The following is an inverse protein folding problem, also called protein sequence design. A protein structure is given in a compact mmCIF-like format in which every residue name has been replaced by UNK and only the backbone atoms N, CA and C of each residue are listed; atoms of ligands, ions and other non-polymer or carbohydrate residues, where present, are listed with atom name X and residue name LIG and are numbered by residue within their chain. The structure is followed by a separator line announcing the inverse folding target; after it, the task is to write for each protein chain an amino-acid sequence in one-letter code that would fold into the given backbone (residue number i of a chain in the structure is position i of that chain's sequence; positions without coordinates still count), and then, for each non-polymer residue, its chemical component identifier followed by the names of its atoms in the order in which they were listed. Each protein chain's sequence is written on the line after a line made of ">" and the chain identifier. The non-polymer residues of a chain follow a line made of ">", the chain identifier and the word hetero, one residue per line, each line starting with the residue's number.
data_IF_341671410537
#
_entry.id   IF_341671410537
#
_cell.length_a   1.000
_cell.length_b   1.000
_cell.length_c   1.000
_cell.angle_alpha   90.00
_cell.angle_beta   90.00
_cell.angle_gamma   90.00
#
_symmetry.space_group_name_H-M   'P 1'
#
loop_
_entity.id
_entity.type
_entity.pdbx_description
1 polymer ?
#
# COMPACT_ATOMS: atom_id res chain seq x y z
N UNK A 1 16.98 10.52 -15.19
CA UNK A 1 16.93 10.99 -13.89
C UNK A 1 15.91 11.55 -13.68
N UNK A 2 14.94 11.00 -12.71
CA UNK A 2 13.32 11.29 -12.29
C UNK A 2 13.54 13.15 -11.39
N UNK A 3 15.06 14.01 -11.73
CA UNK A 3 15.11 14.89 -10.94
C UNK A 3 15.21 15.56 -9.10
N UNK A 4 14.80 13.76 -8.64
CA UNK A 4 14.46 13.39 -7.53
C UNK A 4 16.45 14.27 -6.78
N UNK A 5 16.43 14.74 -6.31
CA UNK A 5 17.59 15.30 -5.18
C UNK A 5 17.89 14.05 -3.98
N UNK A 6 19.34 13.69 -3.96
CA UNK A 6 19.52 12.80 -3.25
C UNK A 6 21.62 12.56 -3.03
N UNK A 7 21.88 12.15 -1.86
CA UNK A 7 23.05 12.35 -1.52
C UNK A 7 23.44 10.79 -1.07
N UNK A 8 24.66 10.52 -1.48
CA UNK A 8 25.43 9.03 -1.53
C UNK A 8 26.10 9.02 0.38
N UNK A 9 25.84 8.45 1.37
CA UNK A 9 26.32 8.72 2.57
C UNK A 9 27.36 7.61 2.78
N UNK A 10 28.49 8.13 3.44
CA UNK A 10 29.18 7.17 3.94
C UNK A 10 29.20 6.65 4.84
N UNK A 11 29.74 5.23 5.66
CA UNK A 11 29.05 4.65 6.80
C UNK A 11 29.14 5.52 8.12
N UNK A 12 30.27 6.90 7.70
CA UNK A 12 30.33 8.46 8.85
C UNK A 12 29.45 8.80 9.14
N UNK A 13 29.12 9.41 7.91
CA UNK A 13 27.90 9.46 7.88
C UNK A 13 26.65 10.06 8.11
N UNK A 14 26.33 8.61 8.06
CA UNK A 14 25.47 7.65 8.21
C UNK A 14 25.48 7.67 9.91
N UNK A 15 26.26 7.63 10.22
CA UNK A 15 26.56 7.47 12.08
C UNK A 15 26.24 8.89 12.47
N UNK A 16 27.21 9.95 11.37
CA UNK A 16 26.54 11.01 12.03
C UNK A 16 24.78 11.24 12.04
N UNK A 17 24.25 11.09 11.46
CA UNK A 17 22.81 11.43 11.12
C UNK A 17 21.92 10.56 11.95
N UNK A 18 22.32 9.06 12.17
CA UNK A 18 21.97 8.00 12.70
C UNK A 18 22.78 7.71 14.03
N UNK A 19 23.01 8.44 15.10
CA UNK A 19 24.11 7.85 16.14
C UNK A 19 23.52 6.34 17.10
N UNK A 20 22.29 6.06 16.72
CA UNK A 20 22.02 4.81 17.29
C UNK A 20 22.09 3.53 16.44
N UNK A 21 22.62 3.92 15.23
CA UNK A 21 22.39 2.91 14.01
C UNK A 21 23.76 2.21 14.22
N UNK A 22 24.33 0.86 14.14
CA UNK A 22 25.55 0.37 13.94
C UNK A 22 25.80 0.17 12.58
N UNK A 23 27.18 0.55 12.23
CA UNK A 23 27.32 1.32 10.64
C UNK A 23 28.52 0.64 10.32
N UNK A 24 28.99 -0.35 11.22
CA UNK A 24 30.62 -0.98 10.39
C UNK A 24 30.60 -2.05 9.47
N UNK A 25 29.21 -2.62 9.13
CA UNK A 25 29.40 -3.77 8.37
C UNK A 25 28.84 -2.87 6.95
N UNK A 26 28.35 -1.66 7.11
CA UNK A 26 27.71 -0.82 6.12
C UNK A 26 28.75 -0.31 4.80
N UNK A 27 28.02 -0.44 3.57
CA UNK A 27 29.02 0.45 2.40
C UNK A 27 28.52 1.61 2.28
N UNK A 28 27.66 2.08 2.18
CA UNK A 28 26.84 3.36 2.52
C UNK A 28 25.04 3.09 2.32
N UNK A 29 24.95 5.02 2.16
CA UNK A 29 23.45 4.61 2.12
C UNK A 29 23.01 5.84 0.60
N UNK A 30 21.91 5.74 0.52
CA UNK A 30 21.53 7.03 -0.76
C UNK A 30 20.45 7.39 0.89
N UNK A 31 20.25 8.95 0.53
CA UNK A 31 19.30 9.91 1.39
C UNK A 31 18.66 10.48 0.41
N UNK A 32 17.41 10.25 1.02
CA UNK A 32 16.95 11.45 0.02
C UNK A 32 15.66 12.80 1.26
N UNK A 33 16.21 13.95 1.49
CA UNK A 33 16.52 15.30 2.56
C UNK A 33 15.32 15.38 2.26
N UNK A 34 14.62 15.29 0.99
CA UNK A 34 12.79 15.85 0.80
C UNK A 34 12.06 14.73 1.07
N UNK A 35 12.37 13.46 1.40
CA UNK A 35 11.37 12.38 1.57
C UNK A 35 11.21 12.37 3.21
N UNK A 36 9.89 11.44 3.44
CA UNK A 36 9.77 11.22 4.91
C UNK A 36 8.26 10.32 5.03
N UNK A 37 7.68 11.05 6.04
CA UNK A 37 6.27 9.69 6.42
C UNK A 37 5.06 11.14 6.72
N UNK A 38 3.91 10.09 6.59
CA UNK A 38 2.59 11.03 6.79
C UNK A 38 1.70 10.09 7.25
N UNK A 39 0.85 10.71 8.03
CA UNK A 39 -0.40 9.79 8.86
C UNK A 39 -1.46 9.45 7.42
N UNK A 40 -1.91 8.14 7.25
CA UNK A 40 -2.64 7.96 6.21
C UNK A 40 -4.14 8.31 6.38
N UNK A 41 -4.10 8.38 7.22
CA UNK A 41 -6.29 9.02 7.57
C UNK A 41 -5.87 10.65 7.16
N UNK A 42 -4.88 11.20 7.69
CA UNK A 42 -4.98 12.89 7.53
C UNK A 42 -4.58 12.99 6.08
N UNK A 43 -3.88 12.33 5.61
CA UNK A 43 -3.66 12.91 3.88
C UNK A 43 -4.74 12.37 3.52
N UNK A 44 -5.53 11.11 3.53
CA UNK A 44 -6.28 10.62 3.31
C UNK A 44 -8.15 12.22 3.27
N UNK A 45 -7.96 12.06 4.30
CA UNK A 45 -8.90 13.41 4.82
C UNK A 45 -8.54 14.77 3.75
N UNK A 46 -7.42 14.97 4.28
CA UNK A 46 -6.96 16.38 3.40
C UNK A 46 -7.25 16.73 1.72
N UNK A 47 -7.06 15.05 1.42
CA UNK A 47 -7.55 14.69 -0.10
C UNK A 47 -8.68 14.93 -0.43
N UNK A 48 -9.41 14.26 0.44
CA UNK A 48 -10.82 14.65 0.59
C UNK A 48 -11.48 15.91 0.76
N UNK A 49 -11.09 16.91 1.89
CA UNK A 49 -11.11 17.64 1.83
C UNK A 49 -11.27 19.08 0.16
N UNK A 50 -10.18 18.34 -0.63
CA UNK A 50 -9.46 18.84 -1.36
C UNK A 50 -10.58 18.88 -2.99
N UNK A 51 -10.90 17.70 -2.74
CA UNK A 51 -12.42 17.07 -3.84
C UNK A 51 -13.22 17.98 -3.63
N UNK A 52 -13.97 17.96 -2.25
CA UNK A 52 -14.95 18.33 -1.86
C UNK A 52 -14.85 20.07 -2.24
N UNK A 53 -14.02 20.86 -2.41
CA UNK A 53 -13.62 22.32 -2.14
C UNK A 53 -14.23 22.63 -3.72
N UNK A 54 -13.96 21.31 -4.83
CA UNK A 54 -14.13 21.53 -6.44
C UNK A 54 -15.15 20.78 -6.64
N UNK A 55 -16.23 20.44 -5.32
CA UNK A 55 -18.00 20.50 -6.51
C UNK A 55 -17.73 18.73 -5.91
N UNK A 56 -16.81 18.06 -5.81
CA UNK A 56 -17.18 16.07 -5.78
C UNK A 56 -18.03 16.05 -4.55
N UNK A 57 -18.39 15.09 -5.02
CA UNK A 57 -19.38 14.54 -3.35
C UNK A 57 -19.09 13.75 -3.19
N UNK A 58 -18.50 12.76 -1.85
CA UNK A 58 -17.93 12.14 -1.07
C UNK A 58 -18.93 11.57 -0.60
N UNK A 59 -19.84 10.64 -1.32
CA UNK A 59 -20.86 9.62 0.03
C UNK A 59 -20.36 8.34 0.60
N UNK A 60 -20.77 8.13 1.83
CA UNK A 60 -20.52 7.17 2.74
C UNK A 60 -21.32 6.23 3.00
N UNK A 61 -20.70 5.02 3.09
CA UNK A 61 -21.52 3.68 3.60
C UNK A 61 -22.81 3.51 2.32
N UNK A 62 -21.85 3.41 1.34
CA UNK A 62 -22.80 2.93 0.19
C UNK A 62 -21.60 1.71 -0.26
N UNK A 63 -22.34 0.23 -0.62
CA UNK A 63 -21.70 -0.68 -0.89
C UNK A 63 -22.28 -0.84 -2.42
N UNK A 64 -21.18 -0.82 -3.35
CA UNK A 64 -21.74 -1.09 -4.51
C UNK A 64 -22.16 -2.72 -5.07
N UNK A 65 -23.30 -3.01 -5.49
CA UNK A 65 -23.74 -4.44 -5.93
C UNK A 65 -23.73 -4.56 -7.30
N UNK A 66 -23.42 -3.55 -8.24
CA UNK A 66 -23.22 -4.43 -9.55
C UNK A 66 -23.33 -3.36 -10.57
N UNK A 67 -22.61 -3.40 -11.90
CA UNK A 67 -22.26 -2.63 -12.64
C UNK A 67 -23.14 -3.28 -14.17
N UNK A 68 -24.05 -2.19 -14.67
CA UNK A 68 -24.55 -2.47 -15.99
C UNK A 68 -24.51 -1.22 -17.29
N UNK A 69 -23.86 -1.64 -17.83
CA UNK A 69 -23.37 -0.46 -19.26
C UNK A 69 -24.91 -0.56 -20.09
N UNK A 70 -25.20 0.54 -20.45
CA UNK A 70 -26.68 1.08 -20.93
C UNK A 70 -26.40 0.87 -22.63
N UNK A 71 -25.06 0.73 -23.18
CA UNK A 71 -24.74 1.14 -23.94
C UNK A 71 -24.00 3.06 -24.92
N UNK A 72 -24.50 3.44 -23.61
CA UNK A 72 -24.02 4.98 -23.54
C UNK A 72 -23.57 5.46 -22.08
N UNK A 73 -24.10 4.47 -20.99
CA UNK A 73 -23.63 5.25 -19.53
C UNK A 73 -23.34 4.15 -19.17
N UNK A 74 -22.95 3.90 -17.78
CA UNK A 74 -22.74 2.68 -16.49
C UNK A 74 -23.81 3.21 -15.85
N UNK A 75 -24.75 2.50 -15.38
CA UNK A 75 -26.10 2.32 -14.02
C UNK A 75 -24.84 1.43 -12.96
N UNK A 76 -24.51 1.86 -11.66
CA UNK A 76 -24.07 1.24 -10.70
C UNK A 76 -24.98 1.51 -9.64
N UNK A 77 -25.30 0.14 -9.02
CA UNK A 77 -26.13 0.05 -8.41
C UNK A 77 -25.66 -0.58 -6.86
N UNK A 78 -26.35 0.26 -5.74
CA UNK A 78 -25.66 0.24 -4.38
C UNK A 78 -26.60 0.25 -3.51
N UNK A 79 -26.25 -0.33 -2.30
CA UNK A 79 -26.97 -0.47 -1.15
C UNK A 79 -26.37 0.21 -0.04
N UNK A 80 -27.38 0.56 0.67
CA UNK A 80 -26.62 1.90 1.94
C UNK A 80 -26.37 0.93 3.06
N UNK A 81 -25.28 1.22 3.77
CA UNK A 81 -25.01 0.27 5.01
C UNK A 81 -25.74 1.03 6.08
N UNK A 82 -25.67 0.60 7.33
CA UNK A 82 -26.20 1.33 8.72
C UNK A 82 -25.63 0.04 9.70
N UNK A 83 -25.22 0.52 10.79
CA UNK A 83 -24.68 0.35 11.81
C UNK A 83 -25.51 -0.20 12.53
N UNK A 84 -25.46 -1.54 13.16
CA UNK A 84 -26.18 -2.09 13.51
C UNK A 84 -25.54 -3.32 14.43
N UNK A 85 -25.28 -3.19 15.69
CA UNK A 85 -24.25 -3.82 16.90
C UNK A 85 -22.67 -3.57 16.58
N UNK A 86 -22.36 -2.77 16.03
CA UNK A 86 -20.79 -2.24 16.00
C UNK A 86 -20.77 -2.32 14.35
N UNK A 87 -21.49 -3.03 13.65
CA UNK A 87 -21.08 -3.89 12.72
C UNK A 87 -21.96 -2.86 11.66
N UNK A 88 -21.47 -2.33 10.24
CA UNK A 88 -22.34 -1.92 9.08
C UNK A 88 -22.72 -3.46 8.40
N UNK A 89 -24.02 -3.16 8.18
CA UNK A 89 -24.57 -4.23 7.40
C UNK A 89 -25.93 -3.59 6.36
N UNK A 90 -26.33 -4.21 5.40
CA UNK A 90 -26.73 -4.10 3.97
C UNK A 90 -28.43 -3.50 4.75
N UNK A 91 -28.70 -2.63 4.17
CA UNK A 91 -29.97 -1.62 4.62
C UNK A 91 -30.85 -2.57 3.51
N UNK A 92 -32.48 -1.51 3.88
CA UNK A 92 -33.47 -2.35 2.93
C UNK A 92 -33.13 -0.85 1.42
N UNK A 93 -32.43 0.48 2.00
CA UNK A 93 -32.19 1.45 1.12
C UNK A 93 -31.39 1.12 0.14
N UNK A 94 -31.68 1.24 -1.33
CA UNK A 94 -31.15 0.96 -2.84
C UNK A 94 -31.19 2.32 -3.21
N UNK A 95 -29.99 2.24 -4.54
CA UNK A 95 -30.00 3.56 -5.19
C UNK A 95 -29.03 3.13 -6.44
N UNK A 96 -29.52 4.02 -8.02
CA UNK A 96 -28.75 3.52 -8.65
C UNK A 96 -28.03 4.78 -9.06
N UNK A 97 -26.90 4.86 -9.30
CA UNK A 97 -26.02 6.25 -9.99
C UNK A 97 -25.78 5.83 -11.64
N UNK A 98 -26.00 7.20 -12.14
CA UNK A 98 -25.73 6.97 -13.50
C UNK A 98 -24.40 8.02 -13.69
N UNK A 99 -23.49 7.36 -14.73
CA UNK A 99 -22.02 7.66 -14.75
C UNK A 99 -21.67 7.49 -16.28
N UNK A 100 -21.43 8.36 -17.08
CA UNK A 100 -20.60 8.15 -18.17
C UNK A 100 -19.61 7.33 -18.26
N UNK A 101 -18.63 7.98 -16.69
CA UNK A 101 -17.09 7.15 -16.73
C UNK A 101 -16.94 6.41 -15.64
N UNK A 102 -16.28 5.65 -15.25
CA UNK A 102 -16.59 4.44 -13.96
C UNK A 102 -15.02 4.50 -13.28
N UNK A 103 -14.86 5.03 -12.33
CA UNK A 103 -13.39 4.28 -11.85
C UNK A 103 -13.65 3.51 -10.59
N UNK A 104 -12.81 2.60 -10.85
CA UNK A 104 -12.68 1.42 -9.35
C UNK A 104 -11.46 1.38 -8.86
N UNK A 105 -11.62 1.95 -7.42
CA UNK A 105 -10.28 2.11 -6.50
C UNK A 105 -11.02 1.03 -5.45
N UNK A 106 -11.13 -0.24 -5.44
CA UNK A 106 -11.51 -1.25 -4.23
C UNK A 106 -11.06 -1.67 -3.20
N UNK A 107 -9.47 -1.51 -3.50
CA UNK A 107 -8.52 -1.96 -3.07
C UNK A 107 -8.23 -3.42 -2.26
N UNK A 108 -8.94 -4.00 -1.23
CA UNK A 108 -8.58 -5.33 -0.99
C UNK A 108 -9.90 -5.85 -1.63
N UNK A 109 -10.87 -4.91 -1.91
CA UNK A 109 -11.97 -5.55 -2.64
C UNK A 109 -12.12 -5.71 -4.18
N UNK A 110 -10.85 -5.58 -4.73
CA UNK A 110 -10.57 -5.62 -6.13
C UNK A 110 -11.24 -7.28 -6.54
N UNK A 111 -10.89 -7.90 -6.21
CA UNK A 111 -11.42 -9.32 -6.74
C UNK A 111 -13.38 -9.70 -6.65
N UNK A 112 -14.02 -8.92 -5.39
CA UNK A 112 -15.43 -8.54 -5.76
C UNK A 112 -15.40 -8.00 -6.90
N UNK A 113 -14.67 -6.60 -7.31
CA UNK A 113 -15.32 -6.18 -8.11
C UNK A 113 -14.72 -6.54 -9.78
N UNK A 114 -13.43 -7.45 -9.62
CA UNK A 114 -13.73 -8.48 -11.12
C UNK A 114 -14.59 -8.87 -11.03
N UNK A 115 -14.96 -9.70 -10.20
CA UNK A 115 -16.55 -10.37 -10.53
C UNK A 115 -17.46 -9.93 -10.81
N UNK A 116 -17.85 -8.71 -10.15
CA UNK A 116 -18.82 -7.53 -10.64
C UNK A 116 -18.93 -7.52 -12.13
N UNK A 117 -18.05 -7.47 -12.77
CA UNK A 117 -17.65 -6.09 -13.87
C UNK A 117 -17.12 -7.57 -14.88
N UNK A 118 -16.74 -8.64 -14.69
CA UNK A 118 -16.45 -9.62 -15.48
C UNK A 118 -15.38 -10.08 -16.05
N UNK A 119 -14.25 -9.36 -15.21
CA UNK A 119 -13.05 -9.06 -15.69
C UNK A 119 -11.97 -9.77 -14.73
N UNK A 120 -11.03 -9.64 -15.24
CA UNK A 120 -10.01 -10.25 -14.29
C UNK A 120 -8.97 -9.26 -14.00
N UNK A 121 -9.02 -9.00 -12.20
CA UNK A 121 -7.95 -7.80 -11.96
C UNK A 121 -6.72 -8.92 -10.62
N UNK A 122 -5.97 -8.71 -11.48
CA UNK A 122 -4.97 -9.42 -10.45
C UNK A 122 -4.45 -8.66 -9.06
N UNK A 123 -5.12 -8.18 -8.25
CA UNK A 123 -4.82 -7.57 -7.53
C UNK A 123 -5.67 -8.49 -5.97
N UNK A 124 -4.74 -8.69 -5.28
CA UNK A 124 -4.86 -9.94 -4.08
C UNK A 124 -4.23 -9.41 -3.03
N UNK A 125 -4.61 -9.75 -1.86
CA UNK A 125 -3.72 -8.70 -0.56
C UNK A 125 -3.17 -9.97 -0.09
N UNK A 126 -2.26 -9.76 0.55
CA UNK A 126 -1.03 -10.15 0.95
C UNK A 126 -0.93 -9.66 2.45
N UNK A 127 -0.29 -10.95 3.30
CA UNK A 127 -0.31 -10.36 4.98
C UNK A 127 0.93 -8.92 4.91
N UNK A 128 0.54 -8.26 5.93
CA UNK A 128 1.92 -7.31 5.98
C UNK A 128 1.67 -7.38 7.50
N UNK A 129 3.07 -7.56 8.15
CA UNK A 129 3.52 -7.14 9.15
C UNK A 129 3.95 -6.20 10.08
N UNK A 130 3.62 -5.11 10.77
CA UNK A 130 4.67 -4.35 11.60
C UNK A 130 4.48 -4.19 12.96
N UNK A 131 5.37 -4.32 14.04
CA UNK A 131 5.47 -4.32 15.27
C UNK A 131 6.13 -2.42 15.61
N UNK A 132 5.34 -2.34 16.84
CA UNK A 132 5.76 -1.12 17.54
C UNK A 132 6.19 -1.53 18.56
N UNK A 133 7.52 -1.26 19.07
CA UNK A 133 8.12 -1.21 20.57
C UNK A 133 7.63 -0.21 21.65
N UNK A 134 8.15 -0.62 22.89
CA UNK A 134 8.10 0.37 23.92
C UNK A 134 8.84 1.06 23.74
N UNK A 135 8.68 2.35 24.49
CA UNK A 135 9.81 3.30 24.76
C UNK A 135 11.07 3.00 24.79
N UNK A 136 12.53 3.44 23.97
CA UNK A 136 13.74 3.12 23.70
C UNK A 136 14.34 3.83 25.04
N UNK A 137 14.97 3.51 25.61
CA UNK A 137 16.02 4.76 26.97
C UNK A 137 16.85 5.67 26.05
N UNK A 138 17.28 4.56 25.16
CA UNK A 138 18.21 5.63 23.98
C UNK A 138 17.90 7.01 23.50
N UNK A 139 16.58 6.40 22.62
CA UNK A 139 16.09 7.08 22.11
C UNK A 139 15.63 8.02 22.48
N UNK A 140 14.27 8.38 24.02
CA UNK A 140 14.29 9.29 24.76
C UNK A 140 15.10 10.32 25.06
N UNK A 141 16.36 9.26 25.37
CA UNK A 141 17.72 10.71 25.82
C UNK A 141 17.98 11.23 24.57
N UNK A 142 17.95 10.64 23.36
CA UNK A 142 18.75 11.34 22.36
C UNK A 142 17.29 12.73 21.98
N UNK A 143 16.02 12.45 21.76
CA UNK A 143 15.40 13.13 21.41
C UNK A 143 14.95 14.12 22.48
N UNK A 144 15.63 14.38 23.59
CA UNK A 144 15.61 15.51 24.74
C UNK A 144 16.59 16.88 23.96
N UNK A 145 17.49 16.69 23.00
CA UNK A 145 17.81 17.88 22.62
C UNK A 145 18.42 17.44 20.47
N UNK A 146 17.77 16.55 20.40
CA UNK A 146 18.21 16.56 18.61
C UNK A 146 16.54 15.94 18.37
N UNK A 147 17.17 16.53 16.80
CA UNK A 147 16.00 16.12 15.84
C UNK A 147 15.13 14.57 15.49
N UNK A 148 14.19 14.04 14.95
CA UNK A 148 13.74 12.94 14.88
C UNK A 148 14.76 12.71 13.92
N UNK A 149 15.06 11.60 13.84
CA UNK A 149 16.12 10.46 12.89
C UNK A 149 15.34 10.11 11.58
N UNK A 150 15.86 10.46 10.68
CA UNK A 150 15.10 9.87 9.03
C UNK A 150 14.77 8.41 9.33
N UNK A 151 13.73 8.37 7.92
CA UNK A 151 13.22 7.09 7.91
C UNK A 151 13.97 6.18 7.44
N UNK A 152 14.31 4.90 8.14
CA UNK A 152 15.67 4.03 7.51
C UNK A 152 15.06 2.93 6.79
N UNK A 153 16.04 2.28 5.64
CA UNK A 153 14.90 1.00 5.21
C UNK A 153 16.42 0.49 4.74
N UNK A 154 16.54 -0.97 5.17
CA UNK A 154 17.84 -1.72 4.86
C UNK A 154 17.48 -2.66 4.15
N UNK A 155 17.61 -2.50 2.60
CA UNK A 155 17.32 -2.90 1.54
C UNK A 155 17.55 -4.40 1.88
N UNK A 156 18.63 -4.77 1.81
CA UNK A 156 19.60 -6.25 2.47
C UNK A 156 18.43 -6.73 2.90
N UNK A 157 18.36 -6.69 4.56
CA UNK A 157 17.39 -7.23 5.23
C UNK A 157 16.20 -6.76 5.26
N UNK A 158 15.19 -6.23 4.11
CA UNK A 158 13.91 -6.37 4.01
C UNK A 158 12.92 -5.68 4.69
N UNK A 159 13.58 -4.24 5.61
CA UNK A 159 12.77 -3.86 7.09
C UNK A 159 12.82 -2.33 6.85
N UNK A 160 11.77 -1.89 6.88
CA UNK A 160 12.08 -0.66 7.62
C UNK A 160 12.01 0.44 9.13
N UNK A 161 12.28 1.39 9.76
CA UNK A 161 12.49 1.34 10.66
C UNK A 161 11.98 2.90 10.31
N UNK A 162 11.31 3.61 11.78
CA UNK A 162 11.12 4.94 12.02
C UNK A 162 10.83 5.10 13.62
N UNK A 163 10.99 6.23 14.27
CA UNK A 163 10.66 6.44 15.30
C UNK A 163 9.45 6.56 15.82
N UNK A 164 8.38 6.27 16.70
CA UNK A 164 7.41 6.32 16.98
C UNK A 164 6.77 6.50 18.63
N UNK A 165 6.82 7.52 19.41
CA UNK A 165 6.44 7.66 20.34
C UNK A 165 7.39 7.46 21.63
N UNK A 166 9.05 7.48 21.20
CA UNK A 166 9.86 7.19 21.86
C UNK A 166 10.22 6.01 21.65
N UNK A 167 9.47 5.07 20.96
CA UNK A 167 10.20 3.98 20.51
C UNK A 167 10.31 3.97 18.68
N UNK A 168 10.08 2.84 18.59
CA UNK A 168 10.42 1.89 16.70
C UNK A 168 8.92 1.07 16.24
N UNK A 169 8.90 1.58 15.19
CA UNK A 169 8.13 0.92 14.25
C UNK A 169 8.94 0.19 13.49
N UNK A 170 9.27 -1.43 13.04
CA UNK A 170 9.47 -1.96 12.45
C UNK A 170 8.37 -2.72 11.06
N UNK A 171 8.79 -2.15 10.08
CA UNK A 171 7.95 -3.04 9.02
C UNK A 171 8.70 -3.91 8.06
N UNK A 172 8.60 -5.48 8.40
CA UNK A 172 9.70 -6.18 8.19
C UNK A 172 8.64 -6.23 6.38
N UNK A 173 9.39 -6.83 5.16
CA UNK A 173 8.94 -7.67 3.97
C UNK A 173 9.35 -9.03 3.83
N UNK A 174 8.61 -10.24 4.67
CA UNK A 174 9.77 -11.13 5.13
C UNK A 174 9.00 -12.08 3.49
N UNK A 175 9.99 -13.42 3.77
CA UNK A 175 9.10 -14.12 3.15
C UNK A 175 7.65 -14.88 3.22
N UNK A 176 7.40 -15.65 2.87
CA UNK A 176 6.25 -16.80 2.82
C UNK A 176 5.23 -16.10 3.38
N UNK A 177 4.99 -14.66 3.65
CA UNK A 177 3.66 -13.75 3.59
C UNK A 177 2.44 -14.31 2.64
N UNK A 178 1.33 -14.64 3.64
CA UNK A 178 0.29 -15.40 2.36
C UNK A 178 -0.60 -14.61 1.78
N UNK A 179 -0.73 -14.88 0.64
CA UNK A 179 -2.17 -14.15 -0.07
C UNK A 179 -3.44 -14.62 0.65
N UNK A 180 -4.66 -13.66 1.09
CA UNK A 180 -5.67 -13.82 1.46
C UNK A 180 -6.50 -13.06 0.09
N UNK A 181 -8.00 -13.56 0.88
CA UNK A 181 -8.81 -13.39 0.15
C UNK A 181 -8.90 -13.25 -1.53
N UNK A 182 -8.26 -14.50 -2.03
CA UNK A 182 -8.50 -14.63 -3.42
C UNK A 182 -9.79 -14.54 -4.46
N UNK A 183 -10.78 -14.51 -3.29
CA UNK A 183 -11.99 -14.36 -4.68
C UNK A 183 -12.79 -13.20 -3.93
N UNK A 184 -13.34 -12.99 -2.56
CA UNK A 184 -13.53 -12.12 -1.79
C UNK A 184 -12.84 -11.50 -0.50
N UNK A 185 -13.21 -10.64 0.36
CA UNK A 185 -13.05 -10.36 1.39
C UNK A 185 -14.12 -10.93 2.22
N UNK A 186 -14.02 -11.98 3.03
CA UNK A 186 -15.21 -12.23 3.83
C UNK A 186 -16.20 -11.00 4.48
N UNK A 187 -17.71 -10.93 4.48
CA UNK A 187 -18.04 -10.08 4.95
C UNK A 187 -18.17 -9.78 6.74
N UNK A 188 -18.07 -10.66 7.68
CA UNK A 188 -16.74 -10.83 9.01
C UNK A 188 -15.90 -9.91 9.25
N UNK A 189 -14.86 -9.61 7.92
CA UNK A 189 -13.51 -9.36 8.02
C UNK A 189 -13.38 -8.08 7.29
N UNK A 190 -13.92 -6.42 8.41
CA UNK A 190 -13.96 -5.30 8.34
C UNK A 190 -12.90 -4.92 8.50
N UNK A 191 -12.07 -4.35 9.61
CA UNK A 191 -11.03 -3.57 10.34
C UNK A 191 -10.40 -4.35 11.11
N UNK A 192 -10.44 -6.19 11.22
CA UNK A 192 -10.19 -6.89 11.79
C UNK A 192 -8.13 -6.74 11.30
N UNK A 193 -7.73 -7.55 12.10
CA UNK A 193 -6.23 -7.97 12.17
C UNK A 193 -6.05 -9.05 11.58
N UNK A 194 -5.02 -9.90 11.17
CA UNK A 194 -4.71 -11.12 11.51
C UNK A 194 -3.81 -11.28 12.89
N UNK A 195 -3.47 -12.57 13.42
CA UNK A 195 -3.00 -12.41 14.54
C UNK A 195 -1.07 -12.41 14.10
N UNK A 196 -0.58 -11.85 14.52
CA UNK A 196 1.10 -11.68 14.91
C UNK A 196 1.60 -12.96 14.31
N UNK A 197 2.62 -12.67 13.59
CA UNK A 197 3.80 -14.26 12.98
C UNK A 197 5.12 -13.77 13.38
N UNK A 198 5.53 -13.79 14.55
CA UNK A 198 6.75 -13.68 15.08
C UNK A 198 7.92 -14.47 14.07
N UNK A 199 7.25 -15.86 14.15
CA UNK A 199 8.50 -16.36 13.46
C UNK A 199 8.57 -16.58 12.20
N UNK A 200 7.46 -15.67 11.44
CA UNK A 200 7.52 -15.20 10.34
C UNK A 200 8.58 -14.21 10.00
N UNK A 201 8.84 -13.61 10.48
CA UNK A 201 9.61 -12.28 10.62
C UNK A 201 10.89 -11.67 11.50
N UNK A 202 10.58 -13.32 11.96
CA UNK A 202 12.44 -13.08 12.90
C UNK A 202 13.78 -13.10 12.63
N UNK A 203 14.00 -12.94 11.18
CA UNK A 203 14.92 -12.97 9.88
C UNK A 203 15.17 -11.69 10.48
N UNK A 204 13.96 -10.30 10.34
CA UNK A 204 14.16 -9.18 10.01
C UNK A 204 14.40 -8.47 11.50
N UNK A 205 13.63 -8.84 12.55
CA UNK A 205 13.34 -8.75 13.64
C UNK A 205 14.84 -8.97 14.31
N UNK A 206 15.62 -9.63 14.26
CA UNK A 206 16.87 -9.88 14.47
C UNK A 206 18.00 -9.13 14.08
N UNK A 207 17.48 -9.28 12.43
CA UNK A 207 18.46 -7.95 12.14
C UNK A 207 18.39 -6.64 12.10
N UNK A 208 17.13 -6.16 12.42
CA UNK A 208 16.43 -4.85 13.11
C UNK A 208 17.38 -4.88 14.53
N UNK A 209 17.35 -5.59 15.12
CA UNK A 209 18.12 -6.03 16.55
C UNK A 209 19.61 -5.55 16.09
N UNK A 210 20.29 -6.47 15.47
CA UNK A 210 21.52 -6.26 14.84
C UNK A 210 21.95 -4.59 14.47
N UNK A 211 20.90 -3.67 14.01
CA UNK A 211 21.24 -2.66 13.28
C UNK A 211 20.63 -1.74 14.05
N UNK A 212 19.96 -2.05 14.78
CA UNK A 212 19.52 -0.72 16.38
C UNK A 212 19.91 -1.70 18.04
N UNK A 213 20.95 -1.78 17.96
CA UNK A 213 21.67 -2.41 19.58
C UNK A 213 20.84 -1.50 20.80
N UNK A 214 20.12 -0.87 20.90
CA UNK A 214 19.41 -0.40 21.64
C UNK A 214 17.63 -0.59 21.64
N UNK A 215 17.68 -1.35 20.98
CA UNK A 215 16.26 -2.56 20.92
C UNK A 215 16.04 -3.59 21.35
N UNK A 216 17.74 -4.33 21.83
CA UNK A 216 17.28 -5.82 21.83
C UNK A 216 16.93 -5.79 23.48
N UNK A 217 16.67 -4.79 24.18
CA UNK A 217 16.00 -4.76 25.56
C UNK A 217 14.54 -4.46 25.90
N UNK A 218 14.50 -3.83 24.53
CA UNK A 218 13.05 -2.87 24.50
C UNK A 218 11.66 -4.11 24.03
N UNK A 219 10.69 -4.09 24.96
CA UNK A 219 9.56 -4.75 24.69
C UNK A 219 8.58 -4.57 23.57
N UNK A 220 7.86 -5.52 23.24
CA UNK A 220 6.82 -5.42 21.75
C UNK A 220 5.22 -4.60 22.58
N UNK A 221 5.45 -3.00 22.50
CA UNK A 221 4.25 -2.55 22.42
C UNK A 221 2.58 -3.25 21.38
N UNK A 222 2.77 -3.04 20.69
CA UNK A 222 1.58 -2.90 19.84
C UNK A 222 2.48 -3.44 18.21
N UNK A 223 1.37 -4.64 17.88
CA UNK A 223 1.76 -5.46 16.65
C UNK A 223 0.52 -5.46 15.79
N UNK A 224 0.65 -5.15 13.97
CA UNK A 224 -0.54 -5.15 13.04
C UNK A 224 0.25 -6.07 12.16
N UNK A 225 -0.82 -6.39 11.80
CA UNK A 225 -0.88 -7.74 10.60
C UNK A 225 -2.22 -7.61 9.85
N UNK A 226 -1.59 -7.03 8.78
CA UNK A 226 -2.88 -6.38 7.59
C UNK A 226 -3.12 -6.93 6.02
N UNK A 227 -3.89 -7.37 5.48
CA UNK A 227 -4.16 -6.93 4.14
C UNK A 227 -3.32 -6.03 3.10
N UNK A 228 -2.53 -6.15 2.68
CA UNK A 228 -1.82 -4.85 1.37
C UNK A 228 -2.01 -5.19 0.44
N UNK A 229 -2.76 -4.70 -0.60
CA UNK A 229 -3.32 -5.06 -2.33
C UNK A 229 -2.03 -5.69 -2.90
N UNK A 230 -1.71 -6.39 -3.44
CA UNK A 230 -0.37 -6.44 -4.14
C UNK A 230 -1.09 -6.81 -5.68
N UNK A 231 -0.13 -6.65 -6.77
CA UNK A 231 -0.37 -7.25 -8.27
C UNK A 231 1.17 -8.21 -8.27
N UNK A 232 1.43 -8.75 -9.53
CA UNK A 232 2.38 -9.73 -9.35
C UNK A 232 3.54 -9.23 -10.11
N UNK A 233 3.54 -7.98 -10.11
CA UNK A 233 4.84 -7.17 -10.58
C UNK A 233 4.88 -6.17 -9.53
N UNK A 234 4.06 -5.65 -8.66
CA UNK A 234 4.26 -4.80 -7.33
C UNK A 234 3.51 -3.43 -7.84
N UNK A 235 3.51 -3.12 -8.82
CA UNK A 235 2.95 -1.88 -9.38
C UNK A 235 1.40 -2.25 -9.56
N UNK A 236 0.65 -0.93 -9.25
CA UNK A 236 -1.15 -0.92 -9.24
C UNK A 236 -1.30 -0.70 -10.71
N UNK A 237 -3.11 -1.11 -10.96
CA UNK A 237 -3.15 -1.61 -12.49
C UNK A 237 -4.05 0.10 -12.60
N UNK A 238 -3.96 0.68 -13.10
CA UNK A 238 -4.17 2.63 -13.65
C UNK A 238 -4.11 2.79 -14.99
N UNK A 239 -5.71 2.46 -15.19
CA UNK A 239 -6.14 3.17 -16.81
C UNK A 239 -7.53 2.16 -17.17
N UNK A 240 -7.63 2.34 -18.52
CA UNK A 240 -9.03 1.77 -18.89
C UNK A 240 -9.13 -0.03 -18.92
N UNK A 241 -10.24 -0.15 -18.10
CA UNK A 241 -10.60 -1.85 -17.58
C UNK A 241 -10.24 -2.80 -19.23
N UNK A 242 -9.87 -3.96 -18.97
CA UNK A 242 -9.88 -4.29 -20.21
C UNK A 242 -11.01 -4.70 -20.77
N UNK A 243 -11.24 -4.55 -22.12
CA UNK A 243 -13.07 -4.86 -22.68
C UNK A 243 -14.29 -4.23 -21.94
N UNK A 244 -14.19 -3.12 -21.54
CA UNK A 244 -15.00 -2.36 -20.80
C UNK A 244 -14.61 -0.77 -21.32
N UNK A 245 -15.90 -0.50 -21.78
CA UNK A 245 -15.60 0.92 -22.46
C UNK A 245 -16.36 1.60 -20.91
N UNK A 246 -15.59 3.32 -21.18
CA UNK A 246 -15.73 4.33 -19.76
C UNK A 246 -15.73 3.85 -18.75
N UNK A 247 -14.77 1.99 -18.16
CA UNK A 247 -14.77 1.56 -16.99
C UNK A 247 -13.09 1.84 -17.01
N UNK A 248 -12.48 2.01 -15.93
CA UNK A 248 -11.27 2.73 -15.57
C UNK A 248 -11.05 1.73 -14.10
N UNK A 249 -9.84 1.41 -14.03
CA UNK A 249 -9.28 0.84 -12.64
C UNK A 249 -8.09 1.49 -12.26
N UNK A 250 -8.12 1.55 -10.77
CA UNK A 250 -7.14 2.42 -9.75
C UNK A 250 -6.87 1.33 -8.62
N UNK A 251 -6.33 0.28 -9.16
CA UNK A 251 -6.35 -0.96 -8.24
C UNK A 251 -5.03 -1.19 -7.77
N UNK A 252 -4.82 -2.40 -6.91
CA UNK A 252 -3.71 -3.38 -6.42
C UNK A 252 -2.57 -2.28 -6.16
N UNK A 253 -2.57 -0.91 -4.99
CA UNK A 253 -1.36 -0.18 -4.33
C UNK A 253 -1.26 -0.83 -3.45
N UNK A 254 -0.13 -1.22 -3.52
CA UNK A 254 0.95 -2.29 -2.27
C UNK A 254 1.63 -0.41 -1.38
N UNK A 255 1.92 0.47 -2.46
CA UNK A 255 2.18 1.51 -1.98
C UNK A 255 1.08 3.07 -2.28
N UNK A 256 0.14 2.93 -1.36
CA UNK A 256 -1.13 3.71 -1.86
C UNK A 256 -0.33 5.00 -1.82
N UNK A 257 0.11 5.68 -0.65
CA UNK A 257 0.04 6.85 -0.25
C UNK A 257 1.08 7.30 -1.41
N UNK A 258 2.41 7.00 -1.55
CA UNK A 258 3.59 7.24 -2.24
C UNK A 258 2.74 7.60 -4.10
N UNK A 259 2.00 6.62 -4.53
CA UNK A 259 1.10 6.52 -5.60
C UNK A 259 0.12 7.13 -5.68
N UNK A 260 -0.18 7.84 -4.79
CA UNK A 260 -2.22 7.75 -4.89
C UNK A 260 -2.38 9.66 -5.92
N UNK A 261 -1.20 10.48 -5.59
CA UNK A 261 -1.29 12.07 -6.04
C UNK A 261 -0.95 11.88 -7.50
N UNK A 262 0.54 11.22 -7.81
CA UNK A 262 0.21 10.76 -9.47
C UNK A 262 -0.50 10.14 -10.35
N UNK A 263 -1.28 8.73 -9.52
CA UNK A 263 -2.44 7.90 -9.74
C UNK A 263 -3.62 8.94 -10.69
N UNK A 264 -3.96 10.04 -9.02
CA UNK A 264 -5.48 10.71 -9.61
C UNK A 264 -4.81 11.62 -10.99
N UNK A 265 -3.71 12.49 -11.18
CA UNK A 265 -3.25 13.35 -12.06
C UNK A 265 -3.39 12.65 -13.46
N UNK A 266 -2.95 11.63 -13.70
CA UNK A 266 -2.52 11.15 -14.83
C UNK A 266 -3.90 10.18 -14.90
N UNK A 267 -4.43 9.38 -14.04
CA UNK A 267 -5.92 8.85 -14.42
C UNK A 267 -6.93 10.21 -15.33
N UNK A 268 -6.53 11.09 -14.29
CA UNK A 268 -7.40 12.35 -14.86
C UNK A 268 -7.12 12.52 -16.09
N UNK A 269 -6.31 12.93 -16.40
CA UNK A 269 -5.65 12.97 -18.05
C UNK A 269 -5.95 12.12 -19.03
N UNK A 270 -5.94 10.86 -18.93
CA UNK A 270 -6.21 9.94 -19.51
C UNK A 270 -7.92 9.80 -19.81
N UNK A 271 -8.32 9.92 -18.74
CA UNK A 271 -9.90 10.13 -19.02
C UNK A 271 -10.85 11.88 -19.45
N UNK A 272 -9.83 13.04 -19.70
CA UNK A 272 -10.53 14.10 -20.19
C UNK A 272 -9.68 14.52 -21.66
N UNK A 273 -8.08 14.24 -21.69
CA UNK A 273 -7.54 14.46 -22.58
C UNK A 273 -7.56 13.35 -23.51
N UNK A 274 -7.37 11.74 -23.53
CA UNK A 274 -7.17 10.74 -24.19
C UNK A 274 -5.88 9.82 -23.89
N UNK A 275 -5.19 10.67 -23.30
CA UNK A 275 -3.45 9.97 -22.36
C UNK A 275 -2.88 10.71 -21.65
N UNK A 276 -2.27 10.15 -21.36
CA UNK A 276 -1.29 11.13 -19.91
C UNK A 276 0.37 11.43 -20.57
N UNK A 277 0.48 12.60 -20.17
CA UNK A 277 1.83 13.36 -20.32
C UNK A 277 3.47 12.59 -20.09
N UNK A 278 2.84 11.24 -19.20
CA UNK A 278 4.25 10.29 -19.35
C UNK A 278 3.65 9.10 -19.68
N UNK A 279 4.51 8.45 -20.10
CA UNK A 279 4.46 6.50 -20.39
C UNK A 279 3.82 5.97 -18.96
N UNK A 280 2.29 5.46 -18.86
CA UNK A 280 1.66 4.69 -18.23
C UNK A 280 2.10 3.46 -18.60
N UNK A 281 2.74 2.88 -19.44
CA UNK A 281 2.53 1.41 -19.91
C UNK A 281 2.81 0.12 -19.06
N UNK A 282 3.87 0.58 -18.33
CA UNK A 282 4.04 0.02 -16.94
C UNK A 282 3.05 -0.29 -15.91
N UNK A 283 1.71 0.55 -16.23
CA UNK A 283 0.53 0.54 -14.79
C UNK A 283 -0.46 0.03 -15.91
N UNK A 284 -0.89 0.14 -17.23
CA UNK A 284 -1.71 -0.32 -18.06
C UNK A 284 -2.69 -2.25 -17.44
N UNK A 285 -3.75 -1.82 -16.94
CA UNK A 285 -4.56 -3.17 -16.85
C UNK A 285 -4.02 -4.37 -17.80
N UNK A 286 -4.11 -4.15 -19.23
CA UNK A 286 -3.75 -4.82 -19.94
C UNK A 286 -2.61 -5.32 -19.99
N UNK A 287 -1.42 -5.16 -19.75
CA UNK A 287 -0.11 -6.02 -19.57
C UNK A 287 -0.36 -7.19 -18.54
N UNK A 288 -1.68 -7.76 -17.99
CA UNK A 288 -1.97 -8.87 -17.79
C UNK A 288 -2.68 -9.58 -18.63
N UNK A 289 -2.70 -10.81 -19.24
CA UNK A 289 -3.04 -11.13 -20.22
C UNK A 289 -4.11 -12.31 -20.25
N UNK A 290 -4.69 -13.34 -20.62
CA UNK A 290 -6.38 -13.46 -20.40
C UNK A 290 -6.03 -14.95 -19.51
N UNK A 291 -4.33 -15.20 -19.46
CA UNK A 291 -3.35 -16.59 -18.94
C UNK A 291 -3.03 -16.36 -17.28
N UNK A 292 -3.70 -15.09 -16.90
CA UNK A 292 -3.42 -14.47 -15.84
C UNK A 292 -4.50 -15.53 -14.31
N UNK A 293 -3.99 -16.54 -14.15
CA UNK A 293 -5.21 -16.76 -13.23
C UNK A 293 -5.09 -16.80 -11.62
N UNK A 294 -6.06 -16.45 -10.82
CA UNK A 294 -6.61 -15.89 -9.59
C UNK A 294 -5.28 -16.28 -8.48
N UNK A 295 -5.24 -17.82 -8.58
CA UNK A 295 -3.84 -18.54 -7.88
C UNK A 295 -2.73 -18.86 -8.50
N UNK A 296 -2.90 -18.21 -10.02
CA UNK A 296 -1.11 -17.86 -10.12
C UNK A 296 -0.67 -16.66 -9.51
N UNK A 297 -1.94 -15.44 -9.91
CA UNK A 297 -1.74 -14.02 -9.67
C UNK A 297 -1.27 -14.21 -7.62
N UNK A 298 -2.10 -14.90 -6.88
CA UNK A 298 -2.22 -14.86 -5.79
C UNK A 298 0.00 -15.39 -5.04
N UNK A 299 0.50 -16.28 -5.93
CA UNK A 299 1.62 -16.88 -5.71
C UNK A 299 2.22 -15.27 -6.11
N UNK A 300 2.43 -14.98 -7.46
CA UNK A 300 3.35 -14.07 -7.72
C UNK A 300 2.99 -12.45 -6.66
N UNK A 301 1.84 -12.29 -5.99
CA UNK A 301 1.84 -11.46 -5.36
C UNK A 301 2.52 -11.74 -4.13
N UNK A 302 2.65 -12.83 -3.65
CA UNK A 302 3.55 -13.47 -2.30
C UNK A 302 4.98 -13.57 -3.05
N UNK A 303 5.23 -13.43 -3.81
CA UNK A 303 6.82 -13.81 -4.21
C UNK A 303 7.70 -12.36 -4.48
N UNK A 304 6.08 -11.24 -4.98
CA UNK A 304 6.77 -9.86 -5.73
C UNK A 304 7.09 -9.31 -4.09
N UNK A 305 6.12 -9.44 -3.27
CA UNK A 305 5.97 -8.59 -1.66
C UNK A 305 7.20 -9.00 -1.22
N UNK A 306 7.68 -9.92 -0.87
CA UNK A 306 9.24 -10.86 -0.59
C UNK A 306 9.89 -10.34 -1.16
N UNK A 307 10.28 -9.52 -2.24
CA UNK A 307 11.06 -9.13 -3.44
C UNK A 307 11.56 -7.71 -3.36
N UNK A 308 10.52 -7.07 -2.23
CA UNK A 308 10.07 -5.42 -2.76
C UNK A 308 11.09 -4.24 -2.40
N UNK A 309 12.12 -4.67 -1.95
CA UNK A 309 13.60 -4.20 -1.63
C UNK A 309 14.92 -4.76 -2.09
N UNK A 310 14.51 -6.02 -2.87
CA UNK A 310 15.73 -6.78 -3.46
C UNK A 310 16.47 -5.90 -4.42
N UNK A 311 17.77 -5.67 -4.43
CA UNK A 311 17.97 -5.11 -5.65
C UNK A 311 18.50 -6.00 -6.64
N UNK A 312 17.46 -5.86 -7.74
CA UNK A 312 18.12 -6.83 -8.49
C UNK A 312 19.35 -6.60 -9.59
N UNK A 313 20.37 -7.46 -9.65
CA UNK A 313 21.23 -7.80 -10.29
C UNK A 313 21.17 -7.74 -11.52
N UNK A 314 21.74 -7.51 -12.39
CA UNK A 314 21.69 -7.40 -14.16
C UNK A 314 21.81 -9.13 -14.29
N UNK A 315 21.65 -9.76 -13.56
CA UNK A 315 22.51 -11.09 -14.27
C UNK A 315 21.50 -11.89 -13.49
N UNK A 316 20.14 -11.93 -12.55
CA UNK A 316 19.17 -12.32 -11.80
C UNK A 316 17.96 -12.28 -12.91
N UNK A 317 17.84 -13.17 -12.92
CA UNK A 317 16.08 -13.39 -14.40
C UNK A 317 15.04 -13.57 -13.11
#
# INVERSE_FOLDING_TARGET
>A
TAGVYHEFLTPKDIKDRWPLVRTEDLKGALFHPQDGYINPADVTQAMAKGARQHGVAIERKWQVDGYRWTGSEWIVSVTKMVEKGGNLVPSDEKAEIRAEHVVTATGNHAQRTARLLGIKIPAIPVEHQYIVTEPDPALVEWRRTNPEHPVLRDADAKWYVREERGGWILGPYERNAPARFLYDVPESFRADLFPLDLERIEQEYMSFIHRIPTSETVGLKDDFNGPICYTPDGNPLVGPAPGLRNMWLAEGFSFGITAAGGTGHYLAQMMTEGEAEIDMASLDPKRYGGWMTTEYAARKNEECYSHVFILHHPDEE
#
